data_IF_946155312470
#
_entry.id   IF_946155312470
#
_cell.length_a   1.000
_cell.length_b   1.000
_cell.length_c   1.000
_cell.angle_alpha   90.00
_cell.angle_beta   90.00
_cell.angle_gamma   90.00
#
_symmetry.space_group_name_H-M   'P 1'
#
loop_
_entity.id
_entity.type
_entity.pdbx_description
1 polymer ?
#
# COMPACT_ATOMS: atom_id res chain seq x y z
N UNK A 1 -6.92 -0.49 18.50
CA UNK A 1 -7.32 -1.32 17.77
C UNK A 1 -6.97 -2.41 17.63
N UNK A 2 -7.72 -3.66 18.33
CA UNK A 2 -7.27 -4.93 17.48
C UNK A 2 -8.06 -5.54 16.53
N UNK A 3 -7.69 -6.46 16.31
CA UNK A 3 -7.87 -7.49 14.96
C UNK A 3 -9.52 -7.43 14.06
N UNK A 4 -10.26 -7.40 15.48
CA UNK A 4 -11.54 -7.16 14.92
C UNK A 4 -12.18 -6.12 14.58
N UNK A 5 -11.97 -4.47 15.18
CA UNK A 5 -12.26 -3.27 14.77
C UNK A 5 -11.54 -3.39 13.38
N UNK A 6 -10.36 -3.59 12.68
CA UNK A 6 -9.79 -3.65 11.61
C UNK A 6 -10.20 -4.50 10.44
N UNK A 7 -10.46 -5.95 10.85
CA UNK A 7 -11.42 -6.47 9.90
C UNK A 7 -12.68 -5.88 9.35
N UNK A 8 -13.67 -5.80 10.33
CA UNK A 8 -14.70 -5.20 10.18
C UNK A 8 -14.68 -3.90 9.04
N UNK A 9 -13.71 -2.97 9.27
CA UNK A 9 -13.65 -1.78 8.32
C UNK A 9 -13.31 -2.60 6.63
N UNK A 10 -12.33 -3.21 6.72
CA UNK A 10 -11.63 -4.08 5.54
C UNK A 10 -13.07 -4.25 5.24
N UNK A 11 -13.85 -5.13 5.31
CA UNK A 11 -15.07 -6.08 4.96
C UNK A 11 -15.74 -5.00 4.52
N UNK A 12 -16.02 -4.11 5.04
CA UNK A 12 -17.18 -2.80 5.24
C UNK A 12 -16.94 -2.26 3.95
N UNK A 13 -15.30 -1.89 3.56
CA UNK A 13 -14.70 -1.61 2.48
C UNK A 13 -14.80 -2.55 1.31
N UNK A 14 -14.31 -3.54 1.19
CA UNK A 14 -14.53 -4.18 0.19
C UNK A 14 -15.87 -4.74 -0.39
N UNK A 15 -16.56 -4.61 0.24
CA UNK A 15 -18.11 -5.31 -0.29
C UNK A 15 -18.75 -3.36 -0.72
N UNK A 16 -18.79 -2.54 0.08
CA UNK A 16 -18.69 -1.34 -1.04
C UNK A 16 -18.19 -1.22 -2.20
N UNK A 17 -16.85 -1.39 -2.68
CA UNK A 17 -15.92 -1.50 -3.87
C UNK A 17 -16.38 -2.29 -5.00
N UNK A 18 -16.90 -3.53 -4.27
CA UNK A 18 -17.80 -4.61 -4.81
C UNK A 18 -18.91 -4.35 -5.44
N UNK A 19 -19.87 -3.54 -4.55
CA UNK A 19 -21.24 -3.12 -4.70
C UNK A 19 -21.27 -2.26 -6.02
N UNK A 20 -20.16 -1.68 -5.81
CA UNK A 20 -20.03 -0.73 -7.33
C UNK A 20 -19.60 -0.89 -8.41
N UNK A 21 -19.19 -2.13 -8.25
CA UNK A 21 -18.78 -3.02 -9.63
C UNK A 21 -19.17 -3.90 -10.15
N UNK A 22 -20.31 -3.82 -10.12
CA UNK A 22 -21.68 -5.23 -10.70
C UNK A 22 -21.32 -6.56 -11.12
N UNK A 23 -19.95 -6.41 -12.20
CA UNK A 23 -19.19 -7.20 -13.56
C UNK A 23 -18.46 -7.69 -12.25
N UNK A 24 -17.48 -7.04 -11.83
CA UNK A 24 -16.74 -7.57 -11.11
C UNK A 24 -16.95 -8.44 -9.54
N UNK A 25 -18.34 -8.14 -8.97
CA UNK A 25 -18.66 -9.17 -8.05
C UNK A 25 -19.31 -10.07 -8.61
N UNK A 26 -19.93 -10.07 -9.52
CA UNK A 26 -20.20 -11.57 -10.73
C UNK A 26 -19.57 -12.19 -10.60
N UNK A 27 -18.29 -12.16 -11.02
CA UNK A 27 -17.12 -13.04 -11.51
C UNK A 27 -16.68 -13.90 -10.01
N UNK A 28 -16.68 -12.86 -8.92
CA UNK A 28 -16.10 -13.29 -7.64
C UNK A 28 -16.97 -14.11 -6.97
N UNK A 29 -18.64 -13.57 -7.21
CA UNK A 29 -18.95 -14.99 -6.82
C UNK A 29 -19.56 -16.26 -7.16
N UNK A 30 -19.04 -15.91 -8.72
CA UNK A 30 -18.93 -17.14 -9.77
C UNK A 30 -17.84 -17.68 -8.97
N UNK A 31 -16.81 -17.48 -8.83
CA UNK A 31 -15.09 -18.11 -8.54
C UNK A 31 -15.19 -18.68 -7.12
N UNK A 32 -16.21 -17.84 -6.40
CA UNK A 32 -16.30 -18.15 -4.52
C UNK A 32 -17.64 -19.57 -5.14
N UNK A 33 -18.51 -19.46 -5.58
CA UNK A 33 -19.26 -21.09 -6.21
C UNK A 33 -18.91 -22.13 -6.57
N UNK A 34 -17.57 -21.97 -7.51
CA UNK A 34 -16.95 -23.05 -8.04
C UNK A 34 -15.59 -23.45 -6.99
N UNK A 35 -15.19 -22.82 -6.62
CA UNK A 35 -14.07 -22.94 -5.46
C UNK A 35 -14.55 -24.04 -4.54
N UNK A 36 -13.44 -24.26 -4.05
CA UNK A 36 -13.34 -24.95 -2.62
C UNK A 36 -13.18 -23.91 -1.14
N UNK A 37 -13.83 -23.94 0.03
CA UNK A 37 -13.13 -22.46 0.82
C UNK A 37 -12.00 -22.57 1.64
N UNK A 38 -10.75 -22.80 0.89
CA UNK A 38 -9.76 -22.72 0.20
C UNK A 38 -9.11 -21.23 -0.28
N UNK A 39 -9.05 -20.41 0.64
CA UNK A 39 -8.58 -18.56 0.31
C UNK A 39 -7.43 -18.69 -0.90
N UNK A 40 -6.10 -19.07 -1.06
CA UNK A 40 -5.54 -19.65 -2.14
C UNK A 40 -5.84 -19.96 -3.10
N UNK A 41 -7.19 -20.73 -3.68
CA UNK A 41 -8.06 -21.17 -4.73
C UNK A 41 -8.69 -19.81 -5.19
N UNK A 42 -8.72 -18.88 -4.53
CA UNK A 42 -9.36 -17.60 -4.43
C UNK A 42 -9.19 -16.32 -5.08
N UNK A 43 -8.34 -16.41 -7.09
CA UNK A 43 -7.76 -15.52 -6.75
C UNK A 43 -8.67 -13.74 -6.98
N UNK A 44 -9.36 -13.94 -7.45
CA UNK A 44 -10.29 -12.69 -7.57
C UNK A 44 -10.65 -12.10 -6.22
N UNK A 45 -11.36 -13.34 -5.45
CA UNK A 45 -11.70 -12.91 -3.77
C UNK A 45 -10.63 -12.28 -3.09
N UNK A 46 -9.31 -12.83 -3.54
CA UNK A 46 -8.09 -11.88 -2.39
C UNK A 46 -7.88 -10.88 -3.85
N UNK A 47 -7.64 -10.54 -5.19
CA UNK A 47 -7.41 -9.54 -5.51
C UNK A 47 -8.34 -7.93 -5.05
N UNK A 48 -10.11 -8.59 -4.53
CA UNK A 48 -10.81 -7.65 -4.19
C UNK A 48 -10.22 -7.13 -2.82
N UNK A 49 -9.81 -7.91 -1.61
CA UNK A 49 -9.43 -7.44 -0.80
C UNK A 49 -7.85 -7.03 -0.52
N UNK A 50 -7.22 -7.12 -1.68
CA UNK A 50 -5.65 -6.31 -1.87
C UNK A 50 -5.92 -4.95 -2.28
N UNK A 51 -7.02 -4.96 -3.16
CA UNK A 51 -7.43 -3.70 -3.98
C UNK A 51 -8.19 -2.63 -2.80
N UNK A 52 -9.03 -3.56 -2.32
CA UNK A 52 -9.89 -2.73 -1.03
C UNK A 52 -8.58 -2.34 0.04
N UNK A 53 -7.76 -3.18 0.55
CA UNK A 53 -6.85 -2.30 1.27
C UNK A 53 -5.67 -1.33 0.63
N UNK A 54 -5.37 -1.46 -0.94
CA UNK A 54 -5.10 -0.60 -1.32
C UNK A 54 -5.45 0.82 -1.54
N UNK A 55 -6.67 0.99 -1.84
CA UNK A 55 -7.80 2.40 -1.70
C UNK A 55 -8.12 2.54 -0.21
N UNK A 56 -8.50 1.44 0.35
CA UNK A 56 -8.47 2.15 2.16
C UNK A 56 -7.60 0.95 3.00
N UNK A 57 -6.90 1.71 3.33
CA UNK A 57 -5.52 1.25 4.31
C UNK A 57 -5.98 1.41 5.61
N UNK A 58 -6.04 -0.07 6.51
CA UNK A 58 -6.46 0.40 8.02
C UNK A 58 -5.53 1.36 8.64
N UNK A 59 -4.27 1.21 8.10
CA UNK A 59 -3.43 2.98 8.74
C UNK A 59 -3.26 3.71 7.96
N UNK A 60 -4.10 5.08 7.50
CA UNK A 60 -3.23 5.34 6.08
C UNK A 60 -1.99 6.39 6.33
N UNK A 61 -1.46 6.41 8.02
CA UNK A 61 0.03 7.03 8.05
C UNK A 61 0.12 6.53 9.64
N UNK A 62 1.41 6.11 9.61
CA UNK A 62 2.01 6.29 11.18
C UNK A 62 3.19 6.60 11.27
N UNK A 63 3.92 6.42 12.40
CA UNK A 63 4.94 7.79 12.76
C UNK A 63 5.92 6.94 13.24
N UNK A 64 7.19 7.18 13.21
CA UNK A 64 8.30 7.01 14.00
C UNK A 64 8.75 8.14 14.71
N UNK A 65 9.57 7.50 16.37
CA UNK A 65 10.69 8.87 16.42
C UNK A 65 11.78 8.30 16.80
N UNK A 66 12.72 8.73 16.14
CA UNK A 66 14.37 8.56 15.80
C UNK A 66 14.71 7.94 17.25
N UNK A 67 14.97 7.84 18.36
CA UNK A 67 15.77 6.95 19.62
C UNK A 67 17.02 7.83 19.88
N UNK A 68 17.86 8.09 18.46
CA UNK A 68 18.90 8.98 18.17
C UNK A 68 19.21 9.30 17.27
N UNK A 69 20.19 10.21 16.85
CA UNK A 69 20.76 10.64 15.21
C UNK A 69 20.64 9.32 14.67
N UNK A 70 20.17 9.68 13.25
CA UNK A 70 20.13 8.69 12.14
C UNK A 70 20.17 9.04 10.88
N UNK A 71 20.30 8.14 9.95
CA UNK A 71 19.79 9.02 8.25
C UNK A 71 19.16 7.84 7.64
N UNK A 72 17.84 8.61 6.99
CA UNK A 72 17.11 7.31 5.98
C UNK A 72 17.90 7.50 4.57
N UNK A 73 18.26 5.99 4.30
CA UNK A 73 19.03 5.87 2.81
C UNK A 73 18.16 6.13 2.08
N UNK A 74 18.35 6.82 0.82
CA UNK A 74 17.06 6.78 -0.68
C UNK A 74 17.73 5.82 -1.44
N UNK A 75 16.61 5.31 -1.79
CA UNK A 75 17.34 3.87 -3.44
C UNK A 75 17.20 5.10 -4.42
N UNK A 76 16.84 5.93 -4.35
CA UNK A 76 17.14 7.03 -5.36
C UNK A 76 17.92 8.08 -5.27
N UNK A 77 18.87 9.27 -5.84
CA UNK A 77 19.26 9.78 -5.20
C UNK A 77 18.55 11.10 -5.73
N UNK A 78 17.97 12.69 -4.43
CA UNK A 78 17.32 13.49 -4.67
C UNK A 78 18.24 14.83 -5.01
N UNK A 79 17.34 15.54 -5.46
CA UNK A 79 18.09 17.29 -6.10
C UNK A 79 17.48 17.44 -4.76
N UNK A 80 18.12 18.39 -4.23
CA UNK A 80 17.66 19.14 -2.82
C UNK A 80 17.49 20.84 -3.24
N UNK A 81 16.65 21.58 -3.36
CA UNK A 81 16.73 23.07 -3.37
C UNK A 81 17.82 23.76 -3.54
N UNK A 82 19.02 23.79 -2.80
CA UNK A 82 20.17 24.57 -3.04
C UNK A 82 20.93 23.59 -4.50
N UNK A 83 20.50 22.56 -5.22
CA UNK A 83 21.38 22.11 -6.42
C UNK A 83 21.93 21.04 -5.93
N UNK A 84 22.48 20.14 -4.54
CA UNK A 84 22.88 19.60 -4.11
C UNK A 84 21.91 18.08 -4.32
N UNK A 85 22.89 17.18 -4.73
CA UNK A 85 22.18 15.93 -4.99
C UNK A 85 22.77 14.78 -3.33
N UNK A 86 21.51 13.85 -3.03
CA UNK A 86 21.67 13.79 -1.51
C UNK A 86 20.96 12.33 -1.94
N UNK A 87 21.90 11.50 -1.19
CA UNK A 87 21.44 9.58 -1.06
C UNK A 87 20.68 9.55 0.47
N UNK A 88 20.76 10.86 1.10
CA UNK A 88 20.26 9.85 2.58
C UNK A 88 19.61 11.60 2.97
N UNK A 89 18.61 11.14 4.31
CA UNK A 89 17.90 11.72 4.68
C UNK A 89 18.31 12.40 6.27
N UNK A 90 18.86 12.96 7.02
CA UNK A 90 19.46 12.71 7.77
C UNK A 90 17.96 13.47 9.59
N UNK A 91 18.34 12.24 10.27
CA UNK A 91 17.09 12.31 11.14
C UNK A 91 17.45 12.68 12.60
N UNK A 92 17.22 13.60 13.47
CA UNK A 92 17.61 14.19 14.42
C UNK A 92 17.23 13.30 15.93
N UNK A 93 17.68 13.11 16.98
CA UNK A 93 16.76 12.39 17.86
C UNK A 93 15.49 13.05 18.14
N UNK A 94 15.07 12.03 18.37
CA UNK A 94 13.00 12.65 18.83
C UNK A 94 12.59 13.29 17.80
N UNK A 95 13.40 13.51 16.18
CA UNK A 95 12.23 13.84 15.37
C UNK A 95 11.39 12.73 15.17
N UNK A 96 9.81 12.85 14.44
CA UNK A 96 8.82 12.55 14.42
C UNK A 96 9.25 12.10 12.56
N UNK A 97 9.13 10.55 11.98
CA UNK A 97 9.45 10.76 10.76
C UNK A 97 7.71 9.52 10.44
N UNK A 98 7.24 10.51 9.78
CA UNK A 98 5.95 10.54 9.14
C UNK A 98 5.72 9.65 7.73
N UNK A 99 4.85 8.55 8.07
CA UNK A 99 4.81 7.52 6.70
C UNK A 99 3.27 7.62 6.30
N UNK A 100 3.36 7.93 4.95
CA UNK A 100 1.75 7.88 4.35
C UNK A 100 2.04 6.50 3.57
N UNK A 101 1.09 5.18 4.04
CA UNK A 101 0.80 4.09 3.31
C UNK A 101 -0.74 4.71 2.35
N UNK A 102 -1.22 5.66 2.85
CA UNK A 102 -2.41 5.84 1.82
C UNK A 102 -1.49 7.09 0.55
N UNK A 103 -0.94 7.51 0.92
CA UNK A 103 -0.21 8.14 -0.59
C UNK A 103 0.70 6.94 -1.03
N UNK A 104 1.41 6.38 -0.48
CA UNK A 104 2.50 5.32 -1.05
C UNK A 104 1.54 4.50 -1.88
N UNK A 105 0.34 3.58 -1.53
CA UNK A 105 -0.84 2.81 -2.51
C UNK A 105 -1.55 3.01 -3.90
N UNK A 106 -1.08 4.58 -3.77
CA UNK A 106 -1.43 5.51 -4.78
C UNK A 106 -0.99 6.10 -5.86
N UNK A 107 0.43 6.02 -5.61
CA UNK A 107 1.72 7.20 -6.21
C UNK A 107 1.92 5.69 -7.49
N UNK A 108 1.67 6.28 -8.24
CA UNK A 108 1.80 5.66 -9.97
C UNK A 108 3.41 5.91 -10.05
N UNK A 109 4.19 5.89 -9.94
CA UNK A 109 5.63 6.35 -10.07
C UNK A 109 5.95 5.98 -12.13
N UNK A 110 5.96 6.92 -13.02
CA UNK A 110 5.82 7.14 -14.05
C UNK A 110 6.89 6.07 -14.37
N UNK A 111 6.09 5.43 -15.51
CA UNK A 111 6.34 3.97 -15.89
C UNK A 111 7.65 3.44 -16.60
N UNK A 112 8.21 4.92 -17.05
CA UNK A 112 9.42 5.06 -17.75
C UNK A 112 10.61 4.64 -16.62
N UNK A 113 10.71 4.48 -15.46
CA UNK A 113 11.76 3.91 -14.52
C UNK A 113 12.49 2.38 -14.46
N UNK A 114 10.74 1.90 -14.44
CA UNK A 114 10.55 0.33 -14.25
C UNK A 114 11.23 0.01 -15.49
N UNK A 115 11.38 0.29 -16.76
CA UNK A 115 11.94 -0.39 -17.89
C UNK A 115 13.54 -0.32 -18.22
N UNK A 116 13.54 0.21 -17.40
CA UNK A 116 15.32 0.47 -17.69
C UNK A 116 16.07 -0.84 -16.28
N UNK A 117 15.27 -0.97 -15.02
CA UNK A 117 15.71 -1.45 -14.47
C UNK A 117 16.44 -3.13 -14.46
N UNK A 118 14.98 -3.73 -15.86
CA UNK A 118 14.68 -5.54 -16.27
C UNK A 118 15.03 -5.66 -17.69
N UNK A 119 15.90 -4.98 -18.00
CA UNK A 119 16.38 -4.77 -19.59
C UNK A 119 17.96 -5.08 -19.57
N UNK A 120 18.32 -6.70 -18.72
CA UNK A 120 19.10 -7.46 -18.84
C UNK A 120 18.75 -9.06 -19.40
#
# INVERSE_FOLDING_TARGET
LGGKDTTGALLSWTLYELSRRPNYQARVREEIRQGTVDYDSTPLLSAAVNESLRLHPIVHTFSRCAAEDDTIPLSEPVRTRTGETRNEIPVEKGQMVMISAYTYHRYVADVVSYKLAYAH
#
